data_IF_818601374391
#
_entry.id   IF_818601374391
#
_cell.length_a   1.000
_cell.length_b   1.000
_cell.length_c   1.000
_cell.angle_alpha   90.00
_cell.angle_beta   90.00
_cell.angle_gamma   90.00
#
_symmetry.space_group_name_H-M   'P 1'
#
loop_
_entity.id
_entity.type
_entity.pdbx_description
1 polymer ?
#
# COMPACT_ATOMS: atom_id res chain seq x y z
N UNK A 1 3.76 -10.85 3.90
CA UNK A 1 3.64 -11.86 2.76
C UNK A 1 3.24 -10.78 1.91
N UNK A 2 3.06 -10.88 0.44
CA UNK A 2 2.70 -10.38 -0.42
C UNK A 2 1.06 -10.62 -0.51
N UNK A 3 0.49 -9.98 -1.45
CA UNK A 3 -1.17 -10.18 -1.40
C UNK A 3 -1.26 -11.44 -2.93
N UNK A 4 -0.41 -11.95 -2.74
CA UNK A 4 -0.33 -13.18 -4.01
C UNK A 4 0.27 -14.35 -3.36
N UNK A 5 0.80 -14.54 -2.03
CA UNK A 5 1.85 -14.99 -1.42
C UNK A 5 0.96 -16.20 -0.33
N UNK A 6 0.39 -17.52 -1.09
CA UNK A 6 -0.12 -18.13 0.09
C UNK A 6 1.11 -19.78 0.63
N UNK A 7 0.32 -20.38 0.59
CA UNK A 7 0.89 -21.66 1.06
C UNK A 7 1.56 -22.43 -0.22
N UNK A 8 0.68 -22.30 -1.00
CA UNK A 8 1.25 -22.74 -2.55
C UNK A 8 0.35 -22.15 -3.22
N UNK A 9 1.58 -20.98 -4.38
CA UNK A 9 1.16 -20.13 -4.79
C UNK A 9 0.29 -19.13 -4.12
N UNK A 10 -1.19 -19.04 -4.66
CA UNK A 10 -2.23 -17.94 -4.71
C UNK A 10 -3.19 -18.45 -3.01
N UNK A 11 -2.97 -19.93 -3.11
CA UNK A 11 -3.71 -20.52 -2.09
C UNK A 11 -3.67 -20.60 -0.65
N UNK A 12 -4.77 -19.65 0.06
CA UNK A 12 -4.81 -19.07 1.40
C UNK A 12 -3.85 -17.91 1.32
N UNK A 13 -4.02 -16.96 0.34
CA UNK A 13 -3.26 -15.43 0.61
C UNK A 13 -4.31 -14.60 0.45
N UNK A 14 -3.93 -13.57 0.89
CA UNK A 14 -4.76 -12.48 0.94
C UNK A 14 -5.81 -12.38 -0.23
N UNK A 15 -5.31 -12.34 -1.75
CA UNK A 15 -6.16 -12.31 -2.56
C UNK A 15 -7.26 -13.01 -2.95
N UNK A 16 -6.66 -14.44 -2.32
CA UNK A 16 -7.77 -15.43 -2.34
C UNK A 16 -9.13 -15.10 -0.94
N UNK A 17 -8.88 -14.55 -0.38
CA UNK A 17 -9.70 -14.20 0.84
C UNK A 17 -10.37 -12.91 -0.01
N UNK A 18 -9.88 -11.77 -0.24
CA UNK A 18 -10.74 -10.99 -0.80
C UNK A 18 -11.43 -11.25 -2.25
N UNK A 19 -10.92 -12.03 -3.22
CA UNK A 19 -12.11 -13.13 -4.30
C UNK A 19 -13.04 -13.30 -3.29
N UNK A 20 -12.92 -14.26 -2.46
CA UNK A 20 -14.03 -15.06 -1.96
C UNK A 20 -15.13 -13.89 -1.09
N UNK A 21 -14.75 -13.26 -0.37
CA UNK A 21 -15.30 -12.37 0.11
C UNK A 21 -15.92 -11.00 -0.59
N UNK A 22 -15.58 -10.82 -2.13
CA UNK A 22 -15.78 -10.22 -2.83
C UNK A 22 -15.65 -8.16 -2.64
N UNK A 23 -14.44 -8.25 -1.93
CA UNK A 23 -13.74 -7.30 -1.02
C UNK A 23 -13.13 -6.78 -1.86
N UNK A 24 -12.82 -5.28 -2.47
CA UNK A 24 -11.74 -4.21 -2.58
C UNK A 24 -10.86 -4.51 -2.17
N UNK A 25 -9.37 -4.03 -2.93
CA UNK A 25 -7.65 -4.52 -2.14
C UNK A 25 -7.29 -2.80 -2.43
N UNK A 26 -6.76 -2.29 -0.97
CA UNK A 26 -5.78 -1.35 -1.17
C UNK A 26 -4.68 -2.10 -1.02
N UNK A 27 -3.83 -1.20 -1.93
CA UNK A 27 -2.06 -1.83 -2.39
C UNK A 27 -1.10 -0.32 -0.87
N UNK A 28 -0.56 -1.27 -0.66
CA UNK A 28 0.53 -0.37 0.54
C UNK A 28 1.71 -0.89 0.03
N UNK A 29 2.61 -0.27 -0.63
CA UNK A 29 3.77 -0.64 -1.35
C UNK A 29 5.24 0.41 -0.95
N UNK A 30 6.09 -0.20 -0.58
CA UNK A 30 6.87 0.54 -0.36
C UNK A 30 7.69 0.90 -1.72
N UNK A 31 7.94 2.76 -1.39
CA UNK A 31 8.45 2.87 -2.96
C UNK A 31 9.47 3.46 -2.64
N UNK A 32 10.40 3.53 -1.23
CA UNK A 32 11.69 4.21 -0.50
C UNK A 32 12.44 3.81 -2.12
N UNK A 33 13.11 3.05 -2.87
CA UNK A 33 13.85 3.49 -4.31
C UNK A 33 13.46 3.28 -5.62
N UNK A 34 11.86 3.33 -5.56
CA UNK A 34 11.11 3.43 -6.92
C UNK A 34 10.05 4.50 -7.30
N UNK A 35 10.78 5.61 -8.50
CA UNK A 35 9.68 6.42 -9.36
C UNK A 35 9.01 6.25 -10.11
N UNK A 36 9.14 6.56 -11.52
CA UNK A 36 8.02 5.60 -12.16
C UNK A 36 8.10 4.54 -12.80
N UNK A 37 9.10 3.56 -12.27
CA UNK A 37 9.32 2.33 -12.53
C UNK A 37 8.10 1.56 -11.66
N UNK A 38 7.42 2.11 -10.71
CA UNK A 38 6.86 1.99 -9.81
C UNK A 38 5.65 1.47 -11.07
N UNK A 39 5.26 2.22 -11.87
CA UNK A 39 4.22 1.35 -12.98
C UNK A 39 4.04 -0.02 -13.37
N UNK A 40 5.58 -0.34 -14.01
CA UNK A 40 5.79 -2.02 -14.03
C UNK A 40 5.39 -2.75 -12.85
N UNK A 41 5.74 -2.48 -11.35
CA UNK A 41 5.30 -3.13 -10.61
C UNK A 41 3.59 -3.19 -10.18
N UNK A 42 2.92 -2.03 -10.26
CA UNK A 42 1.29 -1.85 -10.05
C UNK A 42 0.87 -2.53 -10.98
N UNK A 43 1.22 -2.00 -12.21
CA UNK A 43 0.89 -2.82 -13.65
C UNK A 43 0.70 -4.53 -13.74
N UNK A 44 1.60 -4.81 -12.94
CA UNK A 44 1.36 -6.46 -12.33
C UNK A 44 0.24 -6.81 -11.36
N UNK A 45 0.69 -5.80 -10.70
CA UNK A 45 -0.73 -6.09 -9.44
C UNK A 45 -2.28 -6.08 -10.04
N UNK A 46 -1.82 -5.09 -10.42
CA UNK A 46 -3.59 -4.54 -11.30
C UNK A 46 -3.89 -5.26 -12.40
N UNK A 47 -3.21 -5.86 -13.04
CA UNK A 47 -3.57 -6.90 -14.32
C UNK A 47 -3.51 -8.28 -14.11
N UNK A 48 -3.03 -8.77 -12.96
CA UNK A 48 -2.44 -10.43 -13.23
C UNK A 48 -3.69 -10.91 -12.69
N UNK A 49 -4.65 -10.72 -11.74
CA UNK A 49 -5.88 -11.19 -11.52
C UNK A 49 -6.87 -9.74 -12.05
N UNK A 50 -7.95 -10.53 -12.74
CA UNK A 50 -9.30 -9.45 -13.10
C UNK A 50 -10.13 -9.93 -11.95
N UNK A 51 -10.35 -10.75 -11.10
CA UNK A 51 -11.24 -11.35 -10.63
C UNK A 51 -11.49 -10.37 -9.32
N UNK A 52 -10.04 -9.89 -9.19
CA UNK A 52 -9.95 -9.29 -7.75
C UNK A 52 -9.98 -7.57 -8.36
N UNK A 53 -10.77 -6.67 -7.51
CA UNK A 53 -10.33 -5.26 -7.77
C UNK A 53 -9.47 -4.77 -6.97
N UNK A 54 -8.48 -4.20 -7.70
CA UNK A 54 -7.35 -3.03 -6.66
C UNK A 54 -8.04 -1.94 -6.91
N UNK A 55 -8.84 -1.61 -5.73
CA UNK A 55 -9.24 -0.14 -5.55
C UNK A 55 -8.59 1.12 -5.47
N UNK A 56 -7.00 0.97 -4.70
CA UNK A 56 -6.50 2.38 -5.04
C UNK A 56 -5.14 1.67 -4.49
N UNK A 57 -4.08 2.77 -3.91
CA UNK A 57 -3.01 2.22 -3.72
C UNK A 57 -2.59 3.69 -2.75
N UNK A 58 -2.02 3.40 -1.75
CA UNK A 58 -0.82 4.22 -0.68
C UNK A 58 0.16 3.96 -0.78
N UNK A 59 1.14 4.58 -0.89
CA UNK A 59 2.68 5.15 -1.44
C UNK A 59 3.66 5.13 0.57
N UNK A 60 3.97 3.96 0.77
CA UNK A 60 4.82 4.12 2.09
C UNK A 60 6.37 4.73 1.61
N UNK A 61 6.95 5.27 2.57
CA UNK A 61 8.49 5.64 2.35
C UNK A 61 8.78 6.56 1.29
N UNK A 62 8.02 7.79 1.03
CA UNK A 62 8.03 8.57 0.04
C UNK A 62 9.33 9.47 0.85
N UNK A 63 10.04 9.91 -0.18
CA UNK A 63 11.49 10.48 0.20
C UNK A 63 10.72 11.93 -0.01
N UNK A 64 10.09 12.97 -1.25
CA UNK A 64 10.27 13.66 -1.64
C UNK A 64 8.81 14.25 -2.64
N UNK A 65 8.35 15.58 -2.48
CA UNK A 65 7.42 16.26 -2.98
C UNK A 65 7.56 15.88 -4.59
N UNK A 66 8.93 15.79 -5.02
CA UNK A 66 9.07 15.20 -6.51
C UNK A 66 8.65 14.07 -6.52
N UNK A 67 9.26 12.98 -5.49
CA UNK A 67 8.79 11.68 -5.57
C UNK A 67 7.46 11.68 -6.14
N UNK A 68 6.65 11.99 -4.73
CA UNK A 68 5.48 11.83 -4.17
C UNK A 68 4.64 12.17 -6.27
N UNK A 69 4.89 13.23 -6.17
CA UNK A 69 4.15 13.63 -8.05
C UNK A 69 4.31 12.46 -9.26
N UNK A 70 5.74 12.13 -9.00
CA UNK A 70 5.85 10.95 -9.83
C UNK A 70 5.05 9.59 -10.02
N UNK A 71 5.00 9.57 -8.25
CA UNK A 71 4.06 8.00 -7.70
C UNK A 71 2.82 8.52 -8.57
N UNK A 72 2.00 9.95 -8.07
CA UNK A 72 0.92 10.32 -8.62
C UNK A 72 0.72 9.98 -9.87
N UNK A 73 1.14 9.98 -10.62
CA UNK A 73 1.37 9.95 -12.12
C UNK A 73 1.09 8.75 -12.03
N UNK A 74 1.87 7.64 -12.27
CA UNK A 74 1.76 6.39 -12.06
C UNK A 74 0.40 5.96 -11.96
N UNK A 75 -0.30 6.26 -10.65
CA UNK A 75 -1.24 5.92 -10.77
C UNK A 75 -2.26 6.35 -11.42
N UNK A 76 -2.59 7.50 -12.43
CA UNK A 76 -3.06 8.38 -13.02
C UNK A 76 -2.87 7.50 -14.55
N UNK A 77 -1.54 6.78 -14.93
CA UNK A 77 -1.80 6.07 -16.08
C UNK A 77 -1.90 4.87 -15.96
N UNK A 78 -2.22 4.40 -15.06
CA UNK A 78 -2.46 3.32 -14.70
C UNK A 78 -4.19 3.21 -14.70
N UNK A 79 -5.05 4.11 -14.58
CA UNK A 79 -6.33 4.23 -13.80
C UNK A 79 -6.79 3.95 -12.60
N UNK A 80 -5.34 3.68 -12.02
CA UNK A 80 -5.67 3.40 -10.17
C UNK A 80 -5.72 4.35 -9.45
N UNK A 81 -6.79 4.46 -8.40
CA UNK A 81 -6.90 5.73 -7.62
C UNK A 81 -5.78 5.69 -6.34
N UNK A 82 -5.41 6.91 -6.55
CA UNK A 82 -4.32 7.23 -5.53
C UNK A 82 -4.77 7.84 -4.21
N UNK A 83 -4.56 7.16 -3.03
CA UNK A 83 -5.30 7.04 -1.75
C UNK A 83 -4.19 7.73 -1.06
N UNK A 84 -2.73 7.88 -1.36
CA UNK A 84 -2.26 9.01 -0.60
C UNK A 84 -0.87 8.70 -0.25
N UNK A 85 -0.33 8.80 0.46
CA UNK A 85 1.22 8.27 1.02
C UNK A 85 1.89 8.28 2.62
N UNK A 86 2.81 7.47 2.81
CA UNK A 86 3.43 7.79 4.08
C UNK A 86 4.68 8.27 3.70
N UNK A 87 5.50 9.87 4.55
CA UNK A 87 6.85 10.16 4.53
C UNK A 87 7.57 8.86 5.15
N UNK A 88 8.74 9.17 4.86
CA UNK A 88 9.97 8.38 5.21
C UNK A 88 9.88 9.22 6.58
N UNK A 89 9.87 8.68 7.38
CA UNK A 89 9.70 9.06 9.34
C UNK A 89 10.62 8.06 9.62
N UNK A 90 11.23 8.97 11.10
CA UNK A 90 11.53 7.32 12.35
C UNK A 90 10.26 6.89 13.13
N UNK A 91 9.34 7.80 13.35
CA UNK A 91 8.04 7.63 13.79
C UNK A 91 7.31 6.91 12.82
N UNK A 92 7.55 5.98 12.11
CA UNK A 92 7.01 5.32 10.84
C UNK A 92 7.79 3.66 10.50
N UNK A 93 8.97 3.98 11.59
CA UNK A 93 10.28 2.74 11.45
C UNK A 93 9.65 1.77 12.60
N UNK A 94 9.32 0.54 12.29
CA UNK A 94 8.97 -0.42 13.31
C UNK A 94 9.97 -1.51 13.06
N UNK A 95 10.19 -2.08 13.96
CA UNK A 95 11.06 -3.55 13.91
C UNK A 95 10.24 -4.83 13.63
N UNK A 96 10.95 -5.18 12.55
CA UNK A 96 9.82 -6.66 12.27
C UNK A 96 10.74 -7.39 12.86
N UNK A 97 9.84 -8.51 13.44
CA UNK A 97 9.97 -10.03 13.75
C UNK A 97 10.33 -11.12 12.73
N UNK A 98 10.88 -12.07 13.46
CA UNK A 98 10.44 -13.63 13.11
C UNK A 98 9.04 -13.52 12.78
N UNK A 99 8.15 -13.59 11.45
CA UNK A 99 6.99 -13.50 11.50
C UNK A 99 5.72 -12.70 11.54
N UNK A 100 6.58 -11.51 11.66
CA UNK A 100 5.16 -9.96 12.11
C UNK A 100 6.02 -8.78 12.14
N UNK A 101 5.53 -7.74 13.01
CA UNK A 101 6.07 -6.29 13.31
C UNK A 101 6.32 -6.92 14.95
N UNK A 102 7.56 -6.16 15.86
CA UNK A 102 7.85 -6.11 16.57
C UNK A 102 7.02 -4.68 17.09
N UNK A 103 5.71 -5.24 18.29
CA UNK A 103 4.79 -4.16 18.87
C UNK A 103 5.77 -3.72 20.25
N UNK A 104 6.92 -4.74 21.11
CA UNK A 104 7.36 -3.89 22.26
C UNK A 104 7.60 -2.54 22.34
N UNK A 105 8.11 -1.59 21.50
CA UNK A 105 7.96 0.09 20.87
C UNK A 105 6.84 0.46 19.97
N UNK A 106 5.56 1.02 20.68
CA UNK A 106 5.19 1.70 20.32
C UNK A 106 5.38 2.89 19.88
N UNK A 107 5.41 3.59 18.84
CA UNK A 107 5.18 4.81 18.65
C UNK A 107 4.44 5.55 19.29
N UNK A 108 4.27 7.31 19.24
CA UNK A 108 3.26 7.47 19.96
C UNK A 108 1.81 7.43 19.09
N UNK A 109 1.03 7.43 19.31
CA UNK A 109 -0.58 6.86 18.49
C UNK A 109 -0.33 8.48 17.79
N UNK A 110 -0.49 9.13 18.67
CA UNK A 110 -1.03 10.64 18.24
C UNK A 110 -0.76 11.07 17.16
N UNK A 111 1.09 10.92 16.89
CA UNK A 111 1.74 11.53 15.77
C UNK A 111 1.26 10.26 14.27
N UNK A 112 1.12 9.41 14.53
CA UNK A 112 0.45 8.21 13.23
C UNK A 112 -0.62 8.77 12.98
N UNK A 113 -1.70 8.94 13.70
CA UNK A 113 -3.19 9.49 13.32
C UNK A 113 -2.65 10.85 12.88
N UNK A 114 -2.36 11.57 13.17
CA UNK A 114 -1.74 12.64 12.33
C UNK A 114 -1.08 12.74 10.93
N UNK A 115 -0.35 11.72 11.07
CA UNK A 115 0.33 11.50 9.77
C UNK A 115 -0.58 10.94 8.52
N UNK A 116 -1.73 10.47 9.49
CA UNK A 116 -2.56 9.25 8.36
C UNK A 116 -3.57 10.28 7.76
N UNK A 117 -4.08 11.37 8.93
CA UNK A 117 -4.79 12.07 8.37
C UNK A 117 -4.57 13.38 7.22
N UNK A 118 -3.33 13.55 7.87
CA UNK A 118 -2.67 14.60 6.84
C UNK A 118 -2.31 14.12 5.42
N UNK A 119 -1.89 12.72 5.05
CA UNK A 119 -1.64 12.52 4.17
C UNK A 119 -2.33 10.98 3.19
N UNK A 120 -3.20 10.42 3.70
CA UNK A 120 -4.09 9.41 3.26
C UNK A 120 -5.59 9.92 3.56
N UNK A 121 -6.05 9.69 2.19
CA UNK A 121 -7.56 9.88 1.66
C UNK A 121 -8.20 8.85 2.70
N UNK A 122 -8.16 8.92 3.96
CA UNK A 122 -8.83 7.80 4.58
C UNK A 122 -10.36 7.64 4.72
N UNK A 123 -11.21 9.21 4.20
CA UNK A 123 -12.80 9.07 4.44
C UNK A 123 -12.77 8.43 3.28
N UNK A 124 -12.29 8.55 1.67
CA UNK A 124 -11.80 7.89 0.50
C UNK A 124 -12.09 6.29 0.17
N UNK A 125 -11.24 5.89 1.30
CA UNK A 125 -10.25 4.54 1.60
C UNK A 125 -11.69 3.99 2.14
N UNK A 126 -12.85 4.65 3.06
CA UNK A 126 -13.82 4.15 3.97
C UNK A 126 -15.04 4.06 2.63
N UNK A 127 -14.98 4.53 1.97
CA UNK A 127 -16.31 4.37 0.54
C UNK A 127 -15.94 3.82 -0.56
N UNK A 128 -15.05 3.56 -0.61
CA UNK A 128 -14.50 1.89 -1.48
C UNK A 128 -15.50 0.53 -1.42
#
# INVERSE_FOLDING_TARGET
MGLFDGYDREWGSSYEIARVLDIPVVLVVDARSAAYSMVALLSGFVHFRQDVRIAGVIFNKVGSQKHFKMLQQVCTDLGVEYLGYLPKSAALEQGSRYLGLDFSEQPESDELIKLLEEHVRWKRMLAL
#
